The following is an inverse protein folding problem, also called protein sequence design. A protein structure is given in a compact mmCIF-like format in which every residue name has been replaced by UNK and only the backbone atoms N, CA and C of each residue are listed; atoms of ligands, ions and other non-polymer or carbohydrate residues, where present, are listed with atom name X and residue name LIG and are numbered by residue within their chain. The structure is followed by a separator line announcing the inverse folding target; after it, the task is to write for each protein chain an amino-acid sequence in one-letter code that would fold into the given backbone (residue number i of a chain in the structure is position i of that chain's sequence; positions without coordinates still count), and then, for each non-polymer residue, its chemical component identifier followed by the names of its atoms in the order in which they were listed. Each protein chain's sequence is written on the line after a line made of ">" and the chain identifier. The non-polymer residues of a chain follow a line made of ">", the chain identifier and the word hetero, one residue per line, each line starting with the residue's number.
data_IF_770501945039
#
_entry.id   IF_770501945039
#
_cell.length_a   1.000
_cell.length_b   1.000
_cell.length_c   1.000
_cell.angle_alpha   90.00
_cell.angle_beta   90.00
_cell.angle_gamma   90.00
#
_symmetry.space_group_name_H-M   'P 1'
#
loop_
_entity.id
_entity.type
_entity.pdbx_description
1 polymer ?
#
# COMPACT_ATOMS: atom_id res chain seq x y z
N UNK A 1 -28.33 1.23 -30.63
CA UNK A 1 -29.32 1.17 -28.83
C UNK A 1 -28.91 2.15 -27.96
N UNK A 2 -27.76 2.23 -27.52
CA UNK A 2 -27.76 3.07 -26.05
C UNK A 2 -27.44 4.75 -26.67
N UNK A 3 -27.00 4.96 -27.75
CA UNK A 3 -27.32 6.31 -27.97
C UNK A 3 -28.40 7.03 -27.57
N UNK A 4 -29.96 6.63 -27.97
CA UNK A 4 -31.13 7.06 -27.01
C UNK A 4 -30.72 7.14 -26.22
N UNK A 5 -30.15 5.96 -25.06
CA UNK A 5 -30.51 6.39 -23.76
C UNK A 5 -29.71 7.12 -22.70
N UNK A 6 -28.15 7.94 -23.80
CA UNK A 6 -27.68 8.86 -23.02
C UNK A 6 -28.44 10.03 -23.47
N UNK A 7 -29.11 10.21 -24.99
CA UNK A 7 -29.79 11.01 -24.91
C UNK A 7 -31.26 11.63 -24.12
N UNK A 8 -31.67 10.51 -23.24
CA UNK A 8 -32.23 10.77 -22.70
C UNK A 8 -32.01 11.23 -21.27
N UNK A 9 -30.99 11.12 -20.70
CA UNK A 9 -30.16 11.85 -19.28
C UNK A 9 -30.02 12.96 -19.43
N UNK A 10 -29.65 13.62 -21.11
CA UNK A 10 -29.52 15.27 -20.61
C UNK A 10 -31.17 15.60 -21.48
N UNK A 11 -32.11 15.24 -21.14
CA UNK A 11 -33.12 15.98 -21.68
C UNK A 11 -34.17 15.73 -20.73
N UNK A 12 -33.83 16.26 -19.30
CA UNK A 12 -34.96 16.22 -18.59
C UNK A 12 -34.73 17.09 -17.15
N UNK A 13 -34.64 18.63 -17.90
CA UNK A 13 -35.24 19.52 -16.87
C UNK A 13 -35.82 20.51 -17.95
N UNK A 14 -37.06 20.93 -17.64
CA UNK A 14 -37.67 21.85 -17.76
C UNK A 14 -38.63 22.38 -16.32
N UNK A 15 -38.54 23.27 -15.78
CA UNK A 15 -39.29 24.53 -15.27
C UNK A 15 -38.49 25.77 -14.46
N UNK A 16 -39.23 26.48 -15.34
CA UNK A 16 -38.98 28.14 -14.81
C UNK A 16 -39.19 28.54 -13.73
N UNK A 17 -39.00 29.40 -12.67
CA UNK A 17 -38.60 29.69 -11.82
C UNK A 17 -38.17 31.35 -12.09
N UNK A 18 -39.13 32.09 -12.24
CA UNK A 18 -38.46 33.55 -11.90
C UNK A 18 -38.63 33.99 -10.61
N UNK A 19 -37.67 34.47 -9.44
CA UNK A 19 -37.57 35.23 -8.77
C UNK A 19 -36.34 34.91 -7.56
N UNK A 20 -35.48 36.00 -7.13
CA UNK A 20 -34.47 35.69 -5.85
C UNK A 20 -33.11 35.45 -6.60
N UNK A 21 -32.44 37.10 -7.01
CA UNK A 21 -31.11 37.00 -6.59
C UNK A 21 -30.37 36.10 -5.40
N UNK A 22 -30.27 34.70 -5.49
CA UNK A 22 -29.24 34.21 -4.65
C UNK A 22 -28.10 34.22 -5.47
N UNK A 23 -26.78 34.18 -4.77
CA UNK A 23 -25.67 33.76 -5.31
C UNK A 23 -25.53 32.49 -4.67
N UNK A 24 -25.94 31.34 -5.28
CA UNK A 24 -25.85 30.10 -4.64
C UNK A 24 -24.21 29.89 -4.84
N UNK A 25 -23.18 29.73 -4.28
CA UNK A 25 -21.99 28.94 -4.12
C UNK A 25 -22.06 27.72 -4.81
N UNK A 26 -21.94 27.54 -6.20
CA UNK A 26 -21.87 26.53 -7.10
C UNK A 26 -20.89 25.40 -6.44
N UNK A 27 -21.12 24.86 -5.84
CA UNK A 27 -20.21 23.91 -5.45
C UNK A 27 -19.50 22.62 -6.81
N UNK A 28 -18.49 23.10 -6.83
CA UNK A 28 -17.56 23.22 -8.02
C UNK A 28 -17.34 21.49 -7.47
N UNK A 29 -18.19 20.57 -8.40
CA UNK A 29 -18.06 18.84 -7.91
C UNK A 29 -16.98 18.83 -9.22
N UNK A 30 -15.43 18.45 -8.60
CA UNK A 30 -14.11 18.13 -9.64
C UNK A 30 -14.63 17.77 -10.81
N UNK A 31 -14.86 17.74 -12.17
CA UNK A 31 -14.48 17.18 -13.00
C UNK A 31 -14.60 15.70 -13.15
N UNK A 32 -15.31 15.07 -13.37
CA UNK A 32 -15.53 13.57 -13.63
C UNK A 32 -14.19 13.07 -14.70
N UNK A 33 -14.37 13.56 -15.70
CA UNK A 33 -13.34 14.18 -16.61
C UNK A 33 -11.51 13.33 -16.09
N UNK A 34 -11.66 14.16 -15.04
CA UNK A 34 -9.77 14.45 -14.39
C UNK A 34 -10.08 12.87 -13.69
N UNK A 35 -10.56 12.40 -13.08
CA UNK A 35 -10.95 10.82 -12.51
C UNK A 35 -10.57 9.80 -13.38
N UNK A 36 -11.46 9.96 -14.50
CA UNK A 36 -11.25 8.58 -15.69
C UNK A 36 -9.84 8.84 -16.37
N UNK A 37 -9.28 9.89 -16.44
CA UNK A 37 -7.84 9.95 -17.00
C UNK A 37 -6.93 9.42 -15.91
N UNK A 38 -7.03 9.47 -14.80
CA UNK A 38 -6.46 9.13 -13.52
C UNK A 38 -6.40 7.11 -13.32
N UNK A 39 -7.70 7.11 -13.67
CA UNK A 39 -7.95 5.68 -13.74
C UNK A 39 -7.82 5.05 -14.79
N UNK A 40 -7.55 5.96 -16.05
CA UNK A 40 -6.27 5.50 -17.35
C UNK A 40 -5.22 5.25 -16.99
N UNK A 41 -4.67 6.17 -16.14
CA UNK A 41 -3.17 5.78 -15.76
C UNK A 41 -2.71 4.78 -15.08
N UNK A 42 -3.81 4.49 -14.17
CA UNK A 42 -3.51 3.20 -12.98
C UNK A 42 -3.82 1.68 -13.96
N UNK A 43 -4.55 1.81 -14.90
CA UNK A 43 -4.90 0.89 -15.55
C UNK A 43 -3.32 0.59 -16.33
N UNK A 44 -3.06 1.90 -17.30
CA UNK A 44 -1.67 1.41 -17.60
C UNK A 44 -0.56 0.80 -17.17
N UNK A 45 -0.63 1.38 -15.76
CA UNK A 45 0.28 1.31 -14.69
C UNK A 45 0.34 -0.32 -14.34
N UNK A 46 -1.16 -1.07 -14.38
CA UNK A 46 -1.23 -2.40 -13.64
C UNK A 46 -0.49 -3.11 -14.84
N UNK A 47 -0.74 -2.59 -16.41
CA UNK A 47 -0.11 -3.89 -17.61
C UNK A 47 0.96 -3.51 -17.90
N UNK A 48 1.90 -2.64 -17.30
CA UNK A 48 3.17 -2.30 -16.84
C UNK A 48 3.57 -3.02 -16.06
N UNK A 49 3.15 -3.31 -14.59
CA UNK A 49 3.88 -4.13 -13.69
C UNK A 49 3.42 -6.03 -14.51
N UNK A 50 2.43 -6.35 -15.22
CA UNK A 50 2.16 -7.68 -15.61
C UNK A 50 3.60 -7.52 -16.44
N UNK A 51 4.03 -6.43 -17.58
CA UNK A 51 4.82 -6.69 -18.04
C UNK A 51 6.48 -6.67 -17.56
N UNK A 52 6.49 -6.33 -16.43
CA UNK A 52 7.82 -6.27 -15.49
C UNK A 52 7.85 -7.71 -14.84
N UNK A 53 7.01 -8.10 -14.54
CA UNK A 53 6.90 -9.56 -13.97
C UNK A 53 7.30 -10.37 -15.43
N UNK A 54 7.47 -10.19 -16.50
CA UNK A 54 7.18 -11.69 -17.37
C UNK A 54 9.14 -11.30 -17.88
N UNK A 55 9.67 -10.38 -17.59
CA UNK A 55 10.80 -10.10 -17.95
C UNK A 55 11.82 -10.97 -17.38
N UNK A 56 13.27 -11.56 -18.96
CA UNK A 56 13.82 -12.75 -17.80
C UNK A 56 14.98 -11.81 -17.25
N UNK A 57 14.64 -11.42 -16.45
CA UNK A 57 15.86 -10.32 -15.68
C UNK A 57 15.82 -11.13 -14.51
N UNK A 58 17.22 -10.81 -13.46
CA UNK A 58 17.35 -11.71 -12.08
C UNK A 58 15.77 -11.40 -11.17
N UNK A 59 15.61 -11.84 -10.25
CA UNK A 59 14.47 -11.81 -9.80
C UNK A 59 14.36 -10.44 -8.63
N UNK A 60 15.81 -10.32 -7.88
CA UNK A 60 16.27 -8.91 -7.46
C UNK A 60 15.65 -7.70 -7.32
N UNK A 61 16.10 -7.66 -9.26
CA UNK A 61 15.74 -6.26 -9.85
C UNK A 61 14.00 -6.75 -10.62
N UNK A 62 13.72 -7.51 -10.22
CA UNK A 62 12.22 -7.41 -10.93
C UNK A 62 11.46 -6.71 -9.70
N UNK A 63 11.81 -7.30 -8.26
CA UNK A 63 10.94 -6.53 -7.18
C UNK A 63 11.58 -5.61 -6.80
N UNK A 64 12.53 -5.16 -7.07
CA UNK A 64 13.13 -3.47 -6.78
C UNK A 64 12.12 -2.60 -7.66
N UNK A 65 12.06 -3.32 -8.88
CA UNK A 65 11.18 -2.76 -10.14
C UNK A 65 9.93 -2.63 -9.71
N UNK A 66 9.43 -3.46 -9.32
CA UNK A 66 8.08 -3.73 -8.78
C UNK A 66 7.09 -2.58 -7.96
N UNK A 67 8.53 -2.71 -6.66
CA UNK A 67 8.42 -1.81 -5.58
C UNK A 67 8.25 -0.03 -6.17
N UNK A 68 8.71 0.24 -7.07
CA UNK A 68 9.11 1.73 -7.30
C UNK A 68 8.17 1.77 -8.23
N UNK A 69 7.36 0.91 -8.98
CA UNK A 69 5.92 1.13 -9.80
C UNK A 69 4.97 0.95 -8.84
N UNK A 70 4.86 0.44 -7.88
CA UNK A 70 4.18 0.23 -6.66
C UNK A 70 4.02 1.70 -5.54
N UNK A 71 5.09 2.05 -5.61
CA UNK A 71 5.12 3.60 -4.53
C UNK A 71 4.35 4.50 -5.49
N UNK A 72 4.96 4.74 -7.01
CA UNK A 72 4.15 5.99 -7.84
C UNK A 72 2.87 5.46 -7.67
N UNK A 73 2.55 4.18 -7.86
CA UNK A 73 0.54 3.87 -7.87
C UNK A 73 -0.12 4.40 -6.27
N UNK A 74 0.71 4.31 -5.36
CA UNK A 74 0.10 4.63 -4.22
C UNK A 74 0.08 6.00 -4.00
N UNK A 75 1.27 6.85 -4.72
CA UNK A 75 1.37 8.28 -4.65
C UNK A 75 0.11 8.93 -5.42
N UNK A 76 0.10 8.67 -6.65
CA UNK A 76 -0.91 8.88 -8.05
C UNK A 76 -2.81 8.96 -7.27
N UNK A 77 -2.80 7.50 -6.19
CA UNK A 77 -3.76 7.21 -5.72
C UNK A 77 -4.64 8.11 -4.66
N UNK A 78 -3.20 8.32 -3.75
CA UNK A 78 -3.44 9.27 -2.55
C UNK A 78 -3.37 10.75 -2.97
N UNK A 79 -3.37 11.17 -4.11
CA UNK A 79 -3.44 12.42 -4.26
C UNK A 79 -4.62 12.78 -5.21
N UNK A 80 -4.89 11.94 -5.62
CA UNK A 80 -6.14 12.20 -6.65
C UNK A 80 -7.41 11.08 -6.56
N UNK A 81 -7.47 9.82 -6.01
CA UNK A 81 -8.39 9.15 -5.54
C UNK A 81 -9.19 9.64 -4.25
N UNK A 82 -8.13 9.80 -3.10
CA UNK A 82 -8.39 10.36 -1.67
C UNK A 82 -8.62 12.04 -2.05
N UNK A 83 -8.38 12.47 -2.62
CA UNK A 83 -8.96 14.30 -3.02
C UNK A 83 -7.55 14.96 -2.18
N UNK A 84 -6.38 14.16 -1.69
CA UNK A 84 -5.89 14.95 -0.60
C UNK A 84 -4.93 16.39 -0.98
N UNK A 85 -5.12 16.29 -2.57
CA UNK A 85 -4.75 17.59 -3.37
C UNK A 85 -5.71 18.92 -3.22
N UNK A 86 -6.93 18.40 -3.02
CA UNK A 86 -7.87 19.59 -3.13
C UNK A 86 -8.50 19.88 -1.71
N UNK A 87 -8.41 18.86 -0.38
CA UNK A 87 -8.64 19.08 0.55
C UNK A 87 -7.15 20.08 1.15
N UNK A 88 -7.77 20.23 2.63
CA UNK A 88 -6.96 21.64 3.48
C UNK A 88 -5.69 20.45 3.63
N UNK A 89 -4.27 21.57 3.83
CA UNK A 89 -3.32 20.87 4.23
C UNK A 89 -2.58 20.16 5.04
N UNK A 90 -3.77 20.47 6.79
CA UNK A 90 -4.00 20.13 7.76
C UNK A 90 -4.20 18.42 7.54
N UNK A 91 -5.03 17.76 6.47
CA UNK A 91 -5.45 16.60 6.40
C UNK A 91 -4.29 15.66 5.93
N UNK A 92 -3.88 16.26 4.71
CA UNK A 92 -2.37 15.93 3.95
C UNK A 92 -1.80 15.53 4.93
N UNK A 93 -0.98 16.39 5.69
CA UNK A 93 -0.01 16.42 6.80
C UNK A 93 -0.59 15.26 7.98
N UNK A 94 -1.79 15.06 8.28
CA UNK A 94 -2.30 14.03 9.26
C UNK A 94 -2.28 12.65 8.79
N UNK A 95 -2.27 12.97 7.07
CA UNK A 95 -2.04 11.46 7.00
C UNK A 95 -0.70 10.96 6.10
N UNK A 96 -0.16 12.07 6.35
CA UNK A 96 1.64 11.86 5.93
C UNK A 96 1.74 11.38 7.59
N UNK A 97 1.44 11.60 8.23
CA UNK A 97 2.24 11.21 10.04
C UNK A 97 1.67 10.42 10.09
N UNK A 98 0.09 9.46 9.78
CA UNK A 98 -0.28 8.06 10.01
C UNK A 98 0.75 7.03 9.62
N UNK A 99 0.71 7.45 7.64
CA UNK A 99 2.04 6.78 6.79
C UNK A 99 3.34 6.45 7.59
N UNK A 100 3.93 8.09 8.26
CA UNK A 100 5.49 7.65 9.05
C UNK A 100 5.18 6.64 10.04
N UNK A 101 4.47 7.16 10.76
CA UNK A 101 4.41 6.27 12.30
C UNK A 101 4.18 4.61 11.36
N UNK A 102 3.27 4.23 11.10
CA UNK A 102 2.99 3.20 10.50
C UNK A 102 4.12 2.53 9.89
N UNK A 103 5.20 3.18 9.15
CA UNK A 103 6.16 2.59 8.32
C UNK A 103 7.29 2.32 9.15
N UNK A 104 7.56 3.70 10.49
CA UNK A 104 7.84 3.23 11.66
C UNK A 104 7.87 1.77 12.25
N UNK A 105 6.32 1.88 12.90
CA UNK A 105 6.15 1.02 13.27
C UNK A 105 6.56 -0.79 12.21
N UNK A 106 6.29 -0.61 11.31
CA UNK A 106 6.63 -1.73 10.53
C UNK A 106 8.62 -1.96 10.76
N UNK A 107 9.41 -0.94 10.47
CA UNK A 107 10.07 -1.47 10.51
C UNK A 107 11.12 -1.89 11.92
N UNK A 108 10.30 -1.17 13.01
CA UNK A 108 10.85 -1.82 14.61
C UNK A 108 10.47 -2.92 14.71
N UNK A 109 8.93 -3.46 14.14
CA UNK A 109 8.41 -5.01 13.88
C UNK A 109 9.12 -6.02 13.51
N UNK A 110 9.45 -5.43 12.12
CA UNK A 110 10.11 -6.81 10.95
C UNK A 110 11.85 -6.74 11.95
N UNK A 111 12.55 -5.78 12.36
CA UNK A 111 13.65 -5.72 13.25
C UNK A 111 13.31 -6.55 14.90
N UNK A 112 12.30 -6.40 15.25
CA UNK A 112 12.31 -7.58 16.46
C UNK A 112 11.63 -9.14 15.86
N UNK A 113 10.98 -8.51 14.52
CA UNK A 113 10.67 -10.50 14.37
C UNK A 113 12.33 -11.25 13.76
N UNK A 114 13.24 -10.40 13.04
CA UNK A 114 14.24 -11.01 12.52
C UNK A 114 15.05 -11.07 13.70
N UNK A 115 15.28 -10.32 14.97
CA UNK A 115 15.85 -10.76 16.21
C UNK A 115 15.56 -12.13 16.81
N UNK A 116 14.28 -12.30 16.63
CA UNK A 116 13.73 -13.58 17.40
C UNK A 116 14.09 -14.45 16.55
N UNK A 117 14.05 -14.14 15.08
CA UNK A 117 14.52 -15.59 14.44
C UNK A 117 16.30 -16.00 14.48
N UNK A 118 16.89 -14.63 14.97
CA UNK A 118 18.21 -15.54 15.01
C UNK A 118 18.58 -15.90 16.38
N UNK A 119 18.08 -15.43 17.36
CA UNK A 119 18.09 -15.89 18.85
C UNK A 119 17.26 -17.77 18.96
N UNK A 120 16.44 -18.02 18.21
CA UNK A 120 15.78 -19.48 18.15
C UNK A 120 16.62 -20.09 16.87
N UNK A 121 17.67 -19.51 16.10
CA UNK A 121 18.26 -20.42 15.16
C UNK A 121 19.72 -20.56 15.80
N UNK A 122 20.44 -19.81 16.91
CA UNK A 122 21.55 -20.03 18.21
C UNK A 122 21.37 -20.85 18.77
N UNK A 123 20.08 -20.61 19.42
CA UNK A 123 19.89 -21.41 20.68
C UNK A 123 19.62 -22.52 19.95
N UNK A 124 18.84 -23.13 18.93
CA UNK A 124 18.54 -24.63 18.43
C UNK A 124 19.81 -24.84 17.77
N UNK A 125 20.77 -24.50 17.55
CA UNK A 125 22.15 -25.24 17.33
C UNK A 125 22.65 -25.53 18.85
N UNK A 126 22.61 -24.84 19.64
CA UNK A 126 23.07 -24.99 20.65
C UNK A 126 22.61 -26.27 21.56
N UNK A 127 21.12 -26.37 21.52
CA UNK A 127 20.38 -27.65 21.66
C UNK A 127 20.70 -29.13 21.48
N UNK A 128 21.09 -28.77 19.58
CA UNK A 128 21.60 -29.97 18.96
C UNK A 128 22.96 -30.21 18.88
N UNK A 129 23.77 -29.27 19.27
CA UNK A 129 25.36 -29.43 19.77
C UNK A 129 25.68 -30.35 21.12
N UNK A 130 24.40 -29.95 22.22
CA UNK A 130 24.71 -30.62 23.29
C UNK A 130 23.89 -31.60 23.44
N UNK A 131 22.59 -32.09 22.10
CA UNK A 131 22.38 -33.40 22.50
C UNK A 131 23.09 -33.99 21.10
N UNK A 132 23.87 -35.44 21.53
CA UNK A 132 24.35 -36.29 20.49
C UNK A 132 23.50 -36.97 19.50
N UNK A 133 23.78 -37.21 18.25
CA UNK A 133 23.04 -37.63 16.96
C UNK A 133 21.72 -38.68 17.64
N UNK A 134 22.16 -39.69 18.26
CA UNK A 134 21.67 -40.32 19.27
C UNK A 134 20.29 -40.15 20.00
N UNK A 135 20.27 -38.72 20.30
CA UNK A 135 19.14 -38.01 21.30
C UNK A 135 19.88 -37.65 22.61
N UNK A 136 20.80 -38.27 23.00
CA UNK A 136 21.38 -38.05 24.30
C UNK A 136 22.24 -36.77 24.66
N UNK A 137 22.12 -36.15 25.97
CA UNK A 137 23.09 -34.99 26.04
C UNK A 137 24.56 -35.16 26.03
N UNK A 138 25.50 -34.70 24.93
CA UNK A 138 26.39 -34.65 25.07
C UNK A 138 27.65 -34.49 26.45
N UNK A 139 28.32 -35.97 26.56
CA UNK A 139 28.70 -36.29 27.75
C UNK A 139 30.03 -35.13 28.21
N UNK A 140 30.43 -34.02 28.07
CA UNK A 140 31.35 -33.36 28.45
C UNK A 140 30.76 -31.52 27.70
N UNK A 141 29.66 -31.30 27.45
CA UNK A 141 28.55 -30.12 27.28
C UNK A 141 28.78 -28.98 28.59
N UNK A 142 28.83 -27.89 28.65
CA UNK A 142 28.48 -27.12 29.67
C UNK A 142 27.30 -27.93 30.25
N UNK A 143 27.35 -28.21 31.49
CA UNK A 143 25.77 -28.37 32.23
C UNK A 143 25.13 -27.22 32.49
N UNK A 144 24.17 -27.37 31.22
CA UNK A 144 23.26 -25.96 31.86
C UNK A 144 22.28 -26.50 33.30
N UNK A 145 22.78 -25.38 34.03
CA UNK A 145 22.37 -25.75 35.32
C UNK A 145 20.83 -24.90 34.98
N UNK A 146 19.55 -26.34 34.63
CA UNK A 146 18.07 -25.88 34.77
C UNK A 146 17.56 -25.92 36.06
N UNK A 147 18.44 -25.21 36.98
CA UNK A 147 17.35 -24.94 38.55
C UNK A 147 17.20 -22.77 38.08
N UNK A 148 16.19 -22.60 37.84
CA UNK A 148 15.50 -21.59 38.16
C UNK A 148 14.39 -21.11 37.07
#
# INVERSE_FOLDING_TARGET
>A
MFKSFFTKINKQSPENYTSGENKHDEHKLLPVSLYLKIFFALLVMIFINIGISKLPIPGLYITGLLIFVAIVQTVLVAMFFMELIHEDKFYSFVFGSAVLFMLLFFVISLTELKGRDFFHKVEGIKYLREVDQNGNFAPHGPKSNQNK
#
